data_IF_471368245751
#
_entry.id   IF_471368245751
#
_cell.length_a   1.000
_cell.length_b   1.000
_cell.length_c   1.000
_cell.angle_alpha   90.00
_cell.angle_beta   90.00
_cell.angle_gamma   90.00
#
_symmetry.space_group_name_H-M   'P 1'
#
loop_
_entity.id
_entity.type
_entity.pdbx_description
1 polymer ?
#
# COMPACT_ATOMS: atom_id res chain seq x y z
N UNK A 1 -15.56 12.88 7.13
CA UNK A 1 -16.00 11.79 6.81
C UNK A 1 -15.08 10.50 6.20
N UNK A 2 -14.46 10.02 7.07
CA UNK A 2 -13.87 8.64 6.68
C UNK A 2 -14.62 7.57 6.36
N UNK A 3 -15.43 7.13 5.25
CA UNK A 3 -16.39 6.28 5.49
C UNK A 3 -15.73 4.78 4.63
N UNK A 4 -16.55 3.62 4.23
CA UNK A 4 -15.99 2.94 3.81
C UNK A 4 -15.77 2.80 2.12
N UNK A 5 -16.10 3.73 1.62
CA UNK A 5 -15.91 3.41 0.09
C UNK A 5 -14.17 4.55 0.33
N UNK A 6 -13.82 5.27 1.17
CA UNK A 6 -12.73 6.26 0.87
C UNK A 6 -11.53 5.19 1.43
N UNK A 7 -11.97 4.74 2.79
CA UNK A 7 -10.71 3.25 2.96
C UNK A 7 -10.77 2.61 1.82
N UNK A 8 -11.53 1.96 1.19
CA UNK A 8 -12.00 1.15 -0.29
C UNK A 8 -10.90 1.58 -0.86
N UNK A 9 -11.30 2.55 -1.39
CA UNK A 9 -10.08 3.70 -2.44
C UNK A 9 -8.91 4.01 -2.22
N UNK A 10 -8.86 4.00 -1.10
CA UNK A 10 -7.41 4.18 -0.13
C UNK A 10 -6.21 2.94 -0.30
N UNK A 11 -6.74 2.01 0.24
CA UNK A 11 -6.60 0.40 0.18
C UNK A 11 -6.51 0.11 -1.28
N UNK A 12 -6.97 0.33 -2.17
CA UNK A 12 -6.51 0.18 -3.83
C UNK A 12 -5.55 0.75 -4.19
N UNK A 13 -5.37 2.28 -3.61
CA UNK A 13 -4.35 3.12 -4.54
C UNK A 13 -2.97 2.48 -3.73
N UNK A 14 -3.04 2.13 -1.99
CA UNK A 14 -2.08 1.74 -1.57
C UNK A 14 -1.59 0.07 -2.59
N UNK A 15 -2.51 -0.50 -2.67
CA UNK A 15 -1.68 -2.17 -3.23
C UNK A 15 -1.47 -1.94 -4.63
N UNK A 16 -2.03 -0.89 -5.39
CA UNK A 16 -1.75 -0.64 -6.43
C UNK A 16 -0.13 0.18 -6.80
N UNK A 17 0.18 1.15 -5.08
CA UNK A 17 1.73 1.45 -5.31
C UNK A 17 2.71 0.51 -4.56
N UNK A 18 2.57 -0.57 -4.13
CA UNK A 18 2.70 -1.57 -3.42
C UNK A 18 3.34 -2.50 -4.73
N UNK A 19 2.06 -2.80 -5.86
CA UNK A 19 2.61 -3.42 -6.77
C UNK A 19 3.92 -2.98 -8.08
N UNK A 20 3.42 -1.34 -8.13
CA UNK A 20 4.43 -0.88 -8.82
C UNK A 20 5.53 -0.86 -8.43
N UNK A 21 6.16 -0.44 -7.15
CA UNK A 21 7.29 -0.48 -6.40
C UNK A 21 8.20 -1.81 -6.12
N UNK A 22 7.39 -2.78 -5.91
CA UNK A 22 7.71 -4.26 -6.34
C UNK A 22 8.43 -4.17 -7.63
N UNK A 23 7.72 -4.50 -8.90
CA UNK A 23 8.11 -4.22 -10.18
C UNK A 23 9.15 -3.96 -10.30
N UNK A 24 9.33 -2.01 -9.63
CA UNK A 24 10.52 -1.10 -9.99
C UNK A 24 11.63 -1.66 -8.93
N UNK A 25 11.17 -2.44 -8.06
CA UNK A 25 12.57 -3.15 -6.96
C UNK A 25 13.53 -4.25 -7.73
N UNK A 26 13.38 -4.80 -9.17
CA UNK A 26 14.15 -5.80 -9.65
C UNK A 26 14.52 -5.30 -11.04
N UNK A 27 14.19 -3.93 -11.45
CA UNK A 27 14.21 -2.77 -12.03
C UNK A 27 15.42 -1.85 -12.07
N UNK A 28 15.51 -1.65 -10.95
CA UNK A 28 16.21 -0.39 -10.43
C UNK A 28 17.19 -1.03 -9.96
N UNK A 29 18.75 -1.69 -9.96
CA UNK A 29 19.59 -2.09 -8.85
C UNK A 29 20.38 -0.51 -7.81
N UNK A 30 20.28 0.75 -8.94
CA UNK A 30 21.00 1.67 -7.71
C UNK A 30 19.84 1.95 -7.06
N UNK A 31 18.55 1.53 -6.59
CA UNK A 31 17.48 2.67 -6.01
C UNK A 31 16.79 1.66 -5.02
N UNK A 32 17.38 -0.03 -5.29
CA UNK A 32 16.94 -0.92 -4.53
C UNK A 32 16.83 -1.32 -2.98
N UNK A 33 17.48 -0.42 -2.13
CA UNK A 33 17.48 0.12 -0.76
C UNK A 33 16.23 0.74 -0.47
N UNK A 34 15.99 2.01 -1.35
CA UNK A 34 14.99 2.70 -1.16
C UNK A 34 13.75 2.16 -1.59
N UNK A 35 13.34 1.18 -2.60
CA UNK A 35 12.35 0.65 -3.01
C UNK A 35 12.24 -0.10 -2.04
N UNK A 36 12.59 -0.91 -1.47
CA UNK A 36 12.30 -2.10 -0.28
C UNK A 36 11.66 -1.25 0.62
N UNK A 37 12.70 -0.52 1.73
CA UNK A 37 12.23 0.07 2.41
C UNK A 37 10.79 1.17 2.11
N UNK A 38 10.42 1.61 1.03
CA UNK A 38 9.48 1.95 0.67
C UNK A 38 8.24 1.36 0.38
N UNK A 39 8.79 0.09 -0.18
CA UNK A 39 7.86 -0.93 -0.38
C UNK A 39 7.21 -1.43 0.50
N UNK A 40 7.87 -1.87 1.82
CA UNK A 40 7.67 -2.31 2.88
C UNK A 40 6.82 -1.65 3.85
N UNK A 41 6.65 -0.13 3.75
CA UNK A 41 6.25 0.59 4.41
C UNK A 41 4.83 1.42 3.72
N UNK A 42 4.52 1.07 2.37
CA UNK A 42 3.41 0.87 1.35
C UNK A 42 2.85 -0.21 2.29
N UNK A 43 2.88 -1.41 1.97
CA UNK A 43 2.44 -2.74 2.66
C UNK A 43 1.61 -2.38 3.95
N UNK A 44 2.92 -1.89 5.29
CA UNK A 44 2.34 -1.72 6.30
C UNK A 44 0.93 -1.10 6.41
N UNK A 45 1.19 -0.02 5.70
CA UNK A 45 -0.16 1.46 5.04
C UNK A 45 -1.42 0.22 4.83
N UNK A 46 -1.35 -0.44 3.45
CA UNK A 46 -2.48 -1.26 3.26
C UNK A 46 -2.91 -2.28 4.04
N UNK A 47 -2.01 -2.86 4.42
CA UNK A 47 -2.42 -4.02 5.88
C UNK A 47 -3.57 -3.29 6.92
N UNK A 48 -3.21 -1.92 7.40
CA UNK A 48 -4.05 -0.96 8.03
C UNK A 48 -5.08 -0.49 7.49
N UNK A 49 -4.83 -0.10 6.44
CA UNK A 49 -5.98 0.63 5.34
C UNK A 49 -7.30 -0.50 5.52
N UNK A 50 -6.64 -1.61 4.92
CA UNK A 50 -7.89 -2.73 5.19
C UNK A 50 -8.37 -3.16 6.49
N UNK A 51 -7.70 -3.37 7.18
CA UNK A 51 -7.81 -3.78 8.41
C UNK A 51 -9.26 -2.80 9.12
N UNK A 52 -8.80 -1.18 9.17
CA UNK A 52 -9.68 -0.33 8.54
C UNK A 52 -10.97 -0.38 8.06
N UNK A 53 -10.69 -0.71 6.83
CA UNK A 53 -12.36 -0.79 6.18
C UNK A 53 -13.20 -1.87 6.63
N UNK A 54 -12.41 -3.04 6.79
CA UNK A 54 -13.15 -4.54 6.97
C UNK A 54 -13.73 -4.07 8.48
N UNK A 55 -13.40 -3.27 9.30
CA UNK A 55 -13.26 -3.00 10.89
C UNK A 55 -14.56 -1.78 10.63
N UNK A 56 -14.78 -1.32 10.16
CA UNK A 56 -15.60 -0.26 9.95
C UNK A 56 -16.76 -0.69 9.39
N UNK A 57 -17.24 -1.46 8.55
CA UNK A 57 -17.79 -1.91 7.95
C UNK A 57 -18.97 -3.13 8.62
N UNK A 58 -18.10 -3.66 9.44
CA UNK A 58 -18.86 -4.23 10.59
C UNK A 58 -19.66 -4.07 11.49
#
# INVERSE_FOLDING_TARGET
MVDHNTLGYLSFALMTLALVTGALYFLSPRWKRVLLYFHVILGLLAYIAMFLAIWLVR
#
